data_IF_825028398389
#
_entry.id   IF_825028398389
#
_cell.length_a   1.000
_cell.length_b   1.000
_cell.length_c   1.000
_cell.angle_alpha   90.00
_cell.angle_beta   90.00
_cell.angle_gamma   90.00
#
_symmetry.space_group_name_H-M   'P 1'
#
loop_
_entity.id
_entity.type
_entity.pdbx_description
1 polymer ?
#
# COMPACT_ATOMS: atom_id res chain seq x y z
N UNK A 1 33.55 -6.21 -18.70
CA UNK A 1 33.28 -4.47 -18.30
C UNK A 1 34.38 -4.69 -16.84
N UNK A 2 35.00 -3.27 -16.54
CA UNK A 2 35.74 -3.00 -15.91
C UNK A 2 34.64 -2.88 -14.29
N UNK A 3 35.26 -3.74 -13.30
CA UNK A 3 34.18 -3.38 -12.23
C UNK A 3 34.47 -1.79 -11.62
N UNK A 4 33.13 -0.82 -11.76
CA UNK A 4 32.98 0.52 -11.02
C UNK A 4 33.83 0.17 -9.56
N UNK A 5 33.71 0.99 -9.46
CA UNK A 5 34.27 1.28 -7.72
C UNK A 5 32.92 1.30 -6.64
N UNK A 6 32.90 0.96 -5.64
CA UNK A 6 31.62 1.15 -4.80
C UNK A 6 31.58 2.73 -4.78
N UNK A 7 29.50 3.04 -4.92
CA UNK A 7 29.45 4.55 -4.56
C UNK A 7 30.08 4.48 -3.05
N UNK A 8 29.92 5.62 -2.77
CA UNK A 8 30.06 6.07 -1.46
C UNK A 8 29.25 5.32 0.06
N UNK A 9 28.11 5.89 -0.32
CA UNK A 9 27.07 5.26 0.47
C UNK A 9 26.78 3.54 0.44
N UNK A 10 27.58 3.06 -0.26
CA UNK A 10 27.12 1.29 -1.03
C UNK A 10 26.41 0.80 -1.35
N UNK A 11 25.49 1.34 -2.36
CA UNK A 11 24.05 1.48 -2.52
C UNK A 11 23.64 1.70 -3.92
N UNK A 12 23.70 0.76 -4.97
CA UNK A 12 23.69 0.66 -6.71
C UNK A 12 22.03 1.58 -6.65
N UNK A 13 22.11 2.46 -7.38
CA UNK A 13 21.08 3.41 -7.30
C UNK A 13 19.93 3.14 -8.63
N UNK A 14 18.86 3.17 -8.32
CA UNK A 14 17.61 2.93 -9.11
C UNK A 14 17.05 4.20 -10.28
N UNK A 15 17.88 4.12 -11.39
CA UNK A 15 17.39 5.00 -11.91
C UNK A 15 18.50 6.32 -11.85
N UNK A 16 17.54 7.50 -11.33
CA UNK A 16 18.18 8.61 -10.97
C UNK A 16 17.67 9.01 -9.66
N UNK A 17 17.41 7.78 -8.85
CA UNK A 17 16.95 7.71 -7.58
C UNK A 17 17.91 7.01 -6.52
N UNK A 18 18.04 7.65 -5.05
CA UNK A 18 18.61 6.70 -4.34
C UNK A 18 17.83 5.36 -3.31
N UNK A 19 17.98 4.43 -3.50
CA UNK A 19 17.27 3.11 -3.52
C UNK A 19 16.32 3.31 -1.91
N UNK A 20 16.86 3.70 -0.69
CA UNK A 20 16.20 4.26 0.24
C UNK A 20 14.89 5.20 -0.15
N UNK A 21 14.95 5.68 -1.20
CA UNK A 21 13.55 6.70 -1.82
C UNK A 21 13.00 5.90 -2.26
N UNK A 22 13.12 4.97 -3.62
CA UNK A 22 12.52 4.16 -4.13
C UNK A 22 11.82 2.80 -3.32
N UNK A 23 12.63 2.67 -2.13
CA UNK A 23 12.04 0.97 -1.20
C UNK A 23 10.56 2.08 -0.52
N UNK A 24 11.01 3.02 0.35
CA UNK A 24 9.97 4.18 0.45
C UNK A 24 8.77 4.11 -0.27
N UNK A 25 9.08 4.54 -1.60
CA UNK A 25 7.76 4.94 -2.46
C UNK A 25 7.03 3.44 -2.60
N UNK A 26 7.64 2.49 -2.40
CA UNK A 26 7.25 0.79 -2.65
C UNK A 26 6.78 0.88 -1.49
N UNK A 27 6.81 0.83 -0.25
CA UNK A 27 6.75 0.47 1.20
C UNK A 27 4.95 1.53 1.50
N UNK A 28 5.00 2.61 0.63
CA UNK A 28 3.89 3.37 0.58
C UNK A 28 2.67 3.38 0.01
N UNK A 29 3.06 2.79 -1.35
CA UNK A 29 2.62 1.93 -2.13
C UNK A 29 1.60 0.80 -1.77
N UNK A 30 2.38 -0.16 -0.98
CA UNK A 30 1.68 -1.13 -0.56
C UNK A 30 0.76 -0.34 0.34
N UNK A 31 1.43 0.25 1.81
CA UNK A 31 0.04 0.46 2.41
C UNK A 31 -1.08 1.04 1.92
N UNK A 32 -1.48 1.74 1.18
CA UNK A 32 -2.16 2.24 0.34
C UNK A 32 -2.85 1.27 -0.86
N UNK A 33 -2.04 0.19 -1.13
CA UNK A 33 -2.80 -1.26 -1.47
C UNK A 33 -3.99 -1.65 -0.42
N UNK A 34 -3.03 -2.14 0.92
CA UNK A 34 -3.40 -2.75 2.08
C UNK A 34 -4.87 -2.10 2.47
N UNK A 35 -4.68 -0.80 2.51
CA UNK A 35 -5.87 0.24 2.98
C UNK A 35 -6.89 0.10 2.35
N UNK A 36 -6.45 0.41 0.55
CA UNK A 36 -7.81 -0.44 -0.52
C UNK A 36 -8.61 -0.92 -0.42
N UNK A 37 -8.01 -2.22 0.16
CA UNK A 37 -8.40 -3.68 0.18
C UNK A 37 -9.54 -3.92 1.41
N UNK A 38 -8.85 -3.27 2.48
CA UNK A 38 -9.48 -3.20 3.71
C UNK A 38 -10.58 -2.15 3.60
N UNK A 39 -10.70 -1.36 2.97
CA UNK A 39 -11.96 -0.31 3.03
C UNK A 39 -12.83 -0.97 1.85
N UNK A 40 -12.69 -1.81 0.95
CA UNK A 40 -13.52 -2.24 0.04
C UNK A 40 -14.19 -3.64 0.74
N UNK A 41 -13.21 -4.29 1.56
CA UNK A 41 -13.70 -5.35 2.32
C UNK A 41 -14.90 -4.78 3.44
N UNK A 42 -14.68 -3.99 4.30
CA UNK A 42 -15.24 -3.64 5.26
C UNK A 42 -16.80 -2.46 4.44
N UNK A 43 -16.71 -1.90 3.23
CA UNK A 43 -17.52 -1.55 2.17
C UNK A 43 -18.80 -2.89 2.06
N UNK A 44 -17.93 -3.92 1.79
CA UNK A 44 -18.55 -5.14 1.38
C UNK A 44 -19.66 -5.74 2.47
N UNK A 45 -18.39 -5.73 3.21
CA UNK A 45 -19.52 -6.70 4.40
C UNK A 45 -20.71 -5.61 5.21
N UNK A 46 -20.38 -4.14 4.58
CA UNK A 46 -21.88 -3.50 5.17
C UNK A 46 -22.92 -3.55 4.65
N UNK A 47 -22.58 -3.46 3.28
CA UNK A 47 -23.25 -4.03 2.50
C UNK A 47 -24.33 -5.35 2.61
N UNK A 48 -23.43 -6.12 2.63
CA UNK A 48 -24.22 -7.52 2.94
C UNK A 48 -25.04 -7.60 4.54
N UNK A 49 -24.45 -6.83 5.35
CA UNK A 49 -24.88 -7.15 6.47
C UNK A 49 -26.40 -6.28 6.29
N UNK A 50 -26.68 -5.14 5.64
CA UNK A 50 -28.04 -4.77 5.36
C UNK A 50 -28.77 -5.68 4.37
N UNK A 51 -28.43 -6.80 3.70
CA UNK A 51 -29.13 -7.33 3.17
C UNK A 51 -29.61 -8.55 3.99
N UNK A 52 -28.96 -8.73 5.03
CA UNK A 52 -28.88 -10.10 5.85
C UNK A 52 -29.82 -9.41 7.44
N UNK A 53 -29.34 -8.70 7.74
CA UNK A 53 -30.67 -8.00 8.90
C UNK A 53 -30.37 -6.59 8.52
N UNK A 54 -31.45 -6.41 8.22
CA UNK A 54 -31.83 -5.08 7.84
C UNK A 54 -32.36 -3.81 9.09
N UNK A 55 -31.31 -2.73 9.50
CA UNK A 55 -31.73 -1.98 10.94
C UNK A 55 -30.83 -2.39 11.68
N UNK A 56 -28.82 -3.40 11.38
CA UNK A 56 -28.50 -2.91 12.11
C UNK A 56 -27.40 -2.07 12.57
N UNK A 57 -26.08 -2.11 13.38
CA UNK A 57 -25.62 -1.30 13.26
C UNK A 57 -24.54 -0.91 12.21
N UNK A 58 -24.70 -0.06 11.50
CA UNK A 58 -24.30 0.46 10.24
C UNK A 58 -21.92 0.67 10.80
N UNK A 59 -21.33 0.15 9.86
CA UNK A 59 -19.77 -0.24 9.58
C UNK A 59 -19.47 0.86 9.13
N UNK A 60 -19.96 1.68 8.54
CA UNK A 60 -19.55 2.57 7.03
C UNK A 60 -20.77 3.82 7.08
N UNK A 61 -20.42 4.75 7.71
CA UNK A 61 -21.88 6.07 7.59
C UNK A 61 -20.88 6.13 5.95
N UNK A 62 -21.72 6.10 5.12
CA UNK A 62 -21.48 7.02 3.84
C UNK A 62 -22.79 7.08 2.91
#
# INVERSE_FOLDING_TARGET
>A
MEPREPLSDGFDPIGPFHPYVVMGAVLLLDLLAILLVLSALTFAGDKIEDIIWPGGREWVDL
#
